data_IF_406685655135
#
_entry.id   IF_406685655135
#
_cell.length_a   1.000
_cell.length_b   1.000
_cell.length_c   1.000
_cell.angle_alpha   90.00
_cell.angle_beta   90.00
_cell.angle_gamma   90.00
#
_symmetry.space_group_name_H-M   'P 1'
#
loop_
_entity.id
_entity.type
_entity.pdbx_description
1 polymer ?
#
# COMPACT_ATOMS: atom_id res chain seq x y z
N UNK A 1 21.82 -19.64 -22.91
CA UNK A 1 22.06 -18.09 -23.10
C UNK A 1 21.96 -17.51 -21.49
N UNK A 2 23.21 -17.69 -20.80
CA UNK A 2 22.60 -17.27 -19.50
C UNK A 2 22.86 -15.57 -19.57
N UNK A 3 21.42 -14.86 -19.20
CA UNK A 3 21.41 -13.68 -18.90
C UNK A 3 22.20 -13.61 -17.18
N UNK A 4 23.71 -13.24 -17.20
CA UNK A 4 24.15 -12.86 -15.77
C UNK A 4 24.43 -11.85 -15.87
N UNK A 5 23.03 -10.52 -15.50
CA UNK A 5 23.41 -9.53 -14.67
C UNK A 5 24.27 -8.92 -13.82
N UNK A 6 25.66 -7.92 -14.53
CA UNK A 6 26.51 -7.96 -13.42
C UNK A 6 25.77 -7.14 -12.19
N UNK A 7 26.19 -7.69 -11.13
CA UNK A 7 25.62 -7.18 -9.79
C UNK A 7 25.62 -8.30 -8.54
N UNK A 8 25.31 -9.20 -8.76
CA UNK A 8 24.65 -10.20 -8.11
C UNK A 8 25.62 -10.96 -7.89
N UNK A 9 26.07 -10.77 -6.61
CA UNK A 9 27.12 -12.15 -6.21
C UNK A 9 26.74 -12.75 -5.29
N UNK A 10 26.36 -14.55 -5.36
CA UNK A 10 26.22 -15.63 -4.52
C UNK A 10 26.36 -15.36 -3.14
N UNK A 11 25.60 -14.98 -1.75
CA UNK A 11 25.98 -14.53 -1.06
C UNK A 11 26.08 -17.02 -0.30
N UNK A 12 27.19 -17.65 0.00
CA UNK A 12 26.78 -18.86 0.85
C UNK A 12 26.46 -18.40 2.37
N UNK A 13 25.92 -19.31 2.69
CA UNK A 13 25.53 -19.30 4.30
C UNK A 13 26.11 -20.84 4.59
N UNK A 14 27.01 -20.96 5.86
CA UNK A 14 27.49 -22.26 6.58
C UNK A 14 26.05 -22.59 7.92
N UNK A 15 25.88 -23.79 8.13
CA UNK A 15 25.49 -24.24 8.94
C UNK A 15 23.66 -24.84 8.56
N UNK A 16 22.84 -24.42 9.49
CA UNK A 16 21.28 -25.14 9.41
C UNK A 16 20.58 -23.56 8.98
N UNK A 17 20.01 -23.91 7.72
CA UNK A 17 19.23 -22.70 7.07
C UNK A 17 17.87 -21.84 7.95
N UNK A 18 17.76 -22.74 9.14
CA UNK A 18 16.61 -21.74 10.48
C UNK A 18 17.30 -20.47 11.03
N UNK A 19 18.38 -20.84 11.51
CA UNK A 19 18.82 -19.41 11.82
C UNK A 19 19.05 -18.47 10.88
N UNK A 20 19.46 -18.56 9.69
CA UNK A 20 19.49 -17.94 8.20
C UNK A 20 18.74 -17.48 8.32
N UNK A 21 17.58 -18.18 8.18
CA UNK A 21 15.99 -17.45 7.28
C UNK A 21 15.59 -16.71 8.42
N UNK A 22 15.63 -17.27 9.73
CA UNK A 22 14.85 -16.01 11.15
C UNK A 22 15.89 -14.43 11.22
N UNK A 23 17.28 -14.28 10.56
CA UNK A 23 17.50 -13.38 10.62
C UNK A 23 17.30 -12.84 9.00
N UNK A 24 17.35 -13.24 8.09
CA UNK A 24 16.74 -12.70 6.23
C UNK A 24 15.36 -11.76 6.77
N UNK A 25 14.23 -12.93 7.56
CA UNK A 25 13.12 -12.52 7.56
C UNK A 25 13.09 -10.56 8.28
N UNK A 26 13.69 -10.78 8.96
CA UNK A 26 13.86 -9.57 10.05
C UNK A 26 14.33 -8.22 9.16
N UNK A 27 15.28 -8.73 8.01
CA UNK A 27 15.61 -7.74 6.87
C UNK A 27 15.30 -7.44 5.59
N UNK A 28 13.98 -8.51 5.16
CA UNK A 28 13.61 -8.48 3.61
C UNK A 28 12.36 -8.39 3.64
N UNK A 29 11.49 -7.60 2.89
CA UNK A 29 10.48 -7.24 2.83
C UNK A 29 10.07 -8.49 2.19
N UNK A 30 11.05 -9.06 1.52
CA UNK A 30 10.19 -10.49 0.74
C UNK A 30 11.41 -12.23 0.48
N UNK A 31 11.08 -13.20 0.54
CA UNK A 31 11.85 -14.52 0.30
C UNK A 31 11.27 -15.31 -0.60
N UNK A 32 12.26 -16.09 -1.58
CA UNK A 32 12.21 -16.58 -2.46
C UNK A 32 12.64 -17.76 -1.94
N UNK A 33 11.67 -19.32 -2.28
CA UNK A 33 12.34 -20.45 -1.68
C UNK A 33 12.61 -21.26 -2.57
N UNK A 34 13.63 -21.69 -3.36
CA UNK A 34 13.42 -22.83 -3.94
C UNK A 34 14.03 -24.22 -3.83
N UNK A 35 12.76 -24.23 -2.79
CA UNK A 35 12.61 -25.83 -1.50
C UNK A 35 11.24 -26.08 -2.04
N UNK A 36 10.76 -26.90 -1.75
CA UNK A 36 9.61 -28.08 -1.32
C UNK A 36 8.75 -27.00 -0.53
N UNK A 37 7.53 -26.94 -0.94
CA UNK A 37 6.73 -25.97 0.49
C UNK A 37 6.42 -26.35 1.58
N UNK A 38 6.51 -27.88 1.49
CA UNK A 38 6.31 -28.54 3.19
C UNK A 38 7.39 -28.52 4.05
N UNK A 39 8.88 -27.99 3.06
CA UNK A 39 9.88 -27.45 4.40
C UNK A 39 9.83 -25.97 4.44
N UNK A 40 9.72 -25.27 3.88
CA UNK A 40 9.28 -23.87 3.73
C UNK A 40 8.35 -23.54 4.94
N UNK A 41 6.95 -24.18 4.61
CA UNK A 41 6.05 -23.58 6.24
C UNK A 41 6.71 -23.83 7.22
N UNK A 42 7.48 -25.23 7.40
CA UNK A 42 7.50 -25.40 8.50
C UNK A 42 8.76 -24.69 8.93
N UNK A 43 9.86 -24.25 8.06
CA UNK A 43 10.34 -22.84 8.26
C UNK A 43 10.48 -21.87 9.04
N UNK A 44 9.62 -21.36 8.18
CA UNK A 44 8.52 -19.95 8.36
C UNK A 44 7.84 -20.05 9.98
N UNK A 45 6.92 -21.21 10.17
CA UNK A 45 6.02 -21.31 10.97
C UNK A 45 6.13 -20.75 12.28
N UNK A 46 7.51 -21.02 12.86
CA UNK A 46 7.83 -20.22 13.88
C UNK A 46 8.06 -18.55 14.41
N UNK A 47 8.14 -17.85 13.04
CA UNK A 47 8.61 -16.51 12.35
C UNK A 47 7.31 -15.78 12.19
N UNK A 48 6.14 -16.44 11.46
CA UNK A 48 4.95 -16.01 11.41
C UNK A 48 4.53 -15.06 12.81
N UNK A 49 4.39 -13.73 12.76
CA UNK A 49 3.73 -12.87 13.47
C UNK A 49 2.18 -12.06 13.12
N UNK A 50 2.27 -11.43 12.17
CA UNK A 50 1.92 -10.55 11.58
C UNK A 50 1.26 -11.01 9.39
N UNK A 51 0.68 -11.14 9.32
CA UNK A 51 -0.12 -10.30 7.92
C UNK A 51 0.23 -9.29 7.23
N UNK A 52 0.30 -8.52 8.20
CA UNK A 52 0.87 -6.99 7.76
C UNK A 52 2.52 -6.49 7.89
N UNK A 53 3.07 -7.29 8.51
CA UNK A 53 4.41 -7.35 8.71
C UNK A 53 5.27 -8.28 8.42
N UNK A 54 4.76 -9.37 8.41
CA UNK A 54 5.67 -10.69 7.62
C UNK A 54 6.15 -10.70 6.07
N UNK A 55 7.18 -10.32 5.87
CA UNK A 55 7.54 -10.37 4.34
C UNK A 55 6.64 -11.62 3.72
N UNK A 56 7.06 -10.90 1.96
CA UNK A 56 6.39 -12.08 1.25
C UNK A 56 7.35 -13.29 1.19
N UNK A 57 6.44 -14.45 0.85
CA UNK A 57 6.82 -15.39 0.52
C UNK A 57 6.56 -16.39 -0.74
N UNK A 58 7.33 -16.34 -1.44
CA UNK A 58 7.15 -17.63 -2.50
C UNK A 58 8.06 -18.50 -2.40
N UNK A 59 7.13 -19.85 -3.07
CA UNK A 59 7.56 -21.01 -3.03
C UNK A 59 8.39 -21.35 -4.56
N UNK A 60 9.25 -21.56 -5.30
CA UNK A 60 9.53 -21.94 -6.65
C UNK A 60 10.14 -23.20 -6.50
N UNK A 61 9.50 -24.57 -6.90
CA UNK A 61 9.30 -25.73 -6.83
C UNK A 61 10.75 -25.92 -7.39
N UNK A 62 11.92 -27.60 -7.47
CA UNK A 62 12.55 -27.93 -7.82
C UNK A 62 13.09 -27.74 -9.17
N UNK A 63 11.94 -28.40 -10.23
CA UNK A 63 11.49 -28.13 -11.16
C UNK A 63 11.15 -26.90 -12.39
N UNK A 64 10.93 -25.76 -11.49
CA UNK A 64 10.74 -24.44 -11.39
C UNK A 64 8.74 -24.16 -12.41
N UNK A 65 8.56 -25.02 -12.20
CA UNK A 65 7.51 -25.21 -13.01
C UNK A 65 6.17 -24.60 -12.56
N UNK A 66 6.38 -24.12 -10.82
CA UNK A 66 5.86 -23.19 -10.18
C UNK A 66 6.03 -22.31 -9.50
N UNK A 67 5.92 -21.16 -9.53
CA UNK A 67 6.03 -20.05 -8.81
C UNK A 67 4.51 -19.77 -7.40
N UNK A 68 4.40 -20.42 -6.16
CA UNK A 68 3.64 -20.15 -5.50
C UNK A 68 3.51 -19.31 -3.92
N UNK A 69 2.31 -18.39 -4.12
CA UNK A 69 2.64 -17.99 -3.25
C UNK A 69 1.79 -18.26 -1.99
N UNK A 70 3.40 -17.97 -1.38
CA UNK A 70 2.91 -18.91 -0.09
C UNK A 70 2.49 -18.15 1.26
N UNK A 71 2.88 -17.13 1.65
CA UNK A 71 2.94 -16.09 2.63
C UNK A 71 2.79 -14.25 2.19
N UNK A 72 1.74 -13.78 2.62
CA UNK A 72 2.09 -12.22 2.69
C UNK A 72 1.37 -11.85 0.84
N UNK A 73 0.67 -12.94 0.45
CA UNK A 73 0.12 -12.89 -1.00
C UNK A 73 -0.29 -11.38 -1.26
N UNK A 74 -1.15 -10.75 -0.53
CA UNK A 74 -1.57 -9.31 -1.06
C UNK A 74 -1.18 -8.29 -0.74
N UNK A 75 -1.17 -7.73 0.57
CA UNK A 75 -0.29 -6.38 0.80
C UNK A 75 1.27 -6.70 1.02
N UNK A 76 1.90 -8.00 1.71
CA UNK A 76 2.77 -8.33 1.61
C UNK A 76 3.88 -8.24 0.16
N UNK A 77 3.12 -8.38 -0.72
CA UNK A 77 3.38 -8.55 -2.28
C UNK A 77 3.51 -9.92 -2.84
N UNK A 78 3.25 -11.12 -2.02
CA UNK A 78 3.84 -12.60 -2.81
C UNK A 78 3.14 -12.72 -3.61
N UNK A 79 2.14 -12.28 -3.61
CA UNK A 79 1.11 -12.16 -5.26
C UNK A 79 1.62 -11.97 -6.57
N UNK A 80 1.55 -10.99 -6.08
CA UNK A 80 2.88 -9.95 -7.75
C UNK A 80 3.81 -10.67 -7.83
N UNK A 81 4.53 -11.04 -6.67
CA UNK A 81 5.96 -11.24 -6.88
C UNK A 81 6.40 -12.52 -7.70
N UNK A 82 5.14 -13.64 -6.68
CA UNK A 82 5.16 -15.08 -7.62
C UNK A 82 4.71 -14.50 -9.03
N UNK A 83 3.80 -13.70 -9.47
CA UNK A 83 3.49 -13.60 -10.56
C UNK A 83 4.96 -13.52 -11.42
N UNK A 84 5.90 -12.13 -10.96
CA UNK A 84 7.13 -11.69 -11.11
C UNK A 84 8.07 -12.57 -11.90
N UNK A 85 8.39 -13.95 -10.87
CA UNK A 85 9.19 -14.92 -10.68
C UNK A 85 8.60 -15.84 -11.97
N UNK A 86 7.20 -15.98 -12.26
CA UNK A 86 6.47 -16.89 -12.97
C UNK A 86 6.96 -16.55 -14.06
N UNK A 87 7.10 -15.35 -14.70
CA UNK A 87 7.35 -14.63 -15.91
C UNK A 87 8.95 -15.37 -16.12
N UNK A 88 9.65 -15.53 -15.17
CA UNK A 88 11.06 -15.00 -15.32
C UNK A 88 11.10 -16.41 -15.67
N UNK A 89 11.07 -17.29 -14.90
CA UNK A 89 11.38 -18.67 -14.78
C UNK A 89 10.42 -19.66 -15.96
N UNK A 90 9.55 -18.47 -16.48
CA UNK A 90 8.36 -19.52 -17.44
C UNK A 90 7.61 -20.34 -17.00
N UNK A 91 7.03 -20.34 -15.51
CA UNK A 91 6.58 -21.14 -14.49
C UNK A 91 5.23 -20.75 -14.56
N UNK A 92 4.02 -21.24 -13.69
CA UNK A 92 2.86 -21.60 -13.69
C UNK A 92 2.79 -20.51 -11.95
N UNK A 93 2.04 -19.55 -12.36
CA UNK A 93 1.71 -18.77 -10.94
C UNK A 93 0.38 -19.18 -10.33
N UNK A 94 1.01 -19.76 -8.72
CA UNK A 94 0.07 -20.53 -8.11
C UNK A 94 -0.54 -19.28 -7.25
N UNK A 95 -1.95 -18.83 -7.25
CA UNK A 95 -2.34 -18.13 -6.12
C UNK A 95 -3.79 -17.94 -5.81
N UNK A 96 -4.07 -18.36 -4.70
CA UNK A 96 -5.38 -18.86 -3.90
C UNK A 96 -5.59 -17.70 -2.90
N UNK A 97 -5.52 -16.72 -3.13
CA UNK A 97 -6.43 -15.32 -2.24
C UNK A 97 -7.65 -15.85 -2.85
N UNK A 98 -8.65 -15.28 -1.59
CA UNK A 98 -10.41 -14.72 -2.14
C UNK A 98 -10.62 -13.53 -2.79
N UNK A 99 -9.10 -12.56 -2.42
CA UNK A 99 -9.45 -11.61 -3.58
C UNK A 99 -8.87 -11.91 -5.04
N UNK A 100 -8.28 -13.10 -5.40
CA UNK A 100 -7.54 -13.57 -6.95
C UNK A 100 -8.67 -13.87 -7.77
N UNK A 101 -9.81 -14.69 -6.92
CA UNK A 101 -11.32 -14.95 -8.01
C UNK A 101 -12.29 -14.09 -8.03
N UNK A 102 -12.15 -12.71 -7.47
CA UNK A 102 -13.01 -11.72 -7.30
C UNK A 102 -13.23 -10.80 -8.97
N UNK A 103 -11.92 -10.79 -9.76
CA UNK A 103 -11.43 -9.81 -10.62
C UNK A 103 -11.70 -8.25 -10.12
N UNK A 104 -11.76 -8.28 -8.36
CA UNK A 104 -11.84 -7.11 -7.88
C UNK A 104 -10.66 -6.61 -7.57
N UNK A 105 -10.25 -5.46 -7.03
CA UNK A 105 -8.59 -4.97 -6.92
C UNK A 105 -8.70 -5.40 -5.42
N UNK A 106 -7.65 -5.56 -4.98
CA UNK A 106 -7.49 -5.59 -3.65
C UNK A 106 -7.85 -4.16 -2.30
N UNK A 107 -8.71 -3.72 -1.52
CA UNK A 107 -8.96 -2.39 -1.29
C UNK A 107 -7.84 -2.07 -0.61
N UNK A 108 -6.84 -2.90 0.16
CA UNK A 108 -5.66 -2.48 1.14
C UNK A 108 -4.53 -2.56 0.00
N UNK A 109 -4.83 -2.55 -1.18
CA UNK A 109 -3.72 -2.07 -1.66
C UNK A 109 -4.30 -1.41 -3.43
N UNK A 110 -5.32 -1.27 -3.72
CA UNK A 110 -5.75 0.00 -4.60
C UNK A 110 -4.98 1.14 -4.66
N UNK A 111 -4.30 1.03 -3.92
CA UNK A 111 -4.37 2.93 -4.06
C UNK A 111 -2.47 2.64 -4.33
N UNK A 112 -1.85 1.52 -4.24
CA UNK A 112 -0.51 1.49 -4.55
C UNK A 112 0.37 1.85 -5.86
N UNK A 113 -0.53 1.74 -6.67
CA UNK A 113 0.04 1.70 -8.48
C UNK A 113 -0.35 3.76 -8.75
N UNK A 114 -0.85 4.33 -8.02
CA UNK A 114 -1.17 5.87 -7.70
C UNK A 114 -0.23 6.17 -6.80
N UNK A 115 0.36 5.92 -6.20
CA UNK A 115 1.17 6.01 -5.03
C UNK A 115 0.67 6.71 -3.83
N UNK A 116 -0.86 6.24 -3.51
CA UNK A 116 -1.70 7.13 -2.62
C UNK A 116 -1.07 6.38 -0.87
N UNK A 117 -1.41 6.83 0.13
CA UNK A 117 -0.98 6.40 0.94
C UNK A 117 -2.17 6.30 1.84
N UNK A 118 -1.87 4.30 2.51
CA UNK A 118 -2.80 3.75 3.06
C UNK A 118 -3.20 4.25 4.26
N UNK A 119 -4.31 4.89 5.01
CA UNK A 119 -4.52 5.46 6.19
C UNK A 119 -5.24 4.74 7.26
N UNK A 120 -5.69 4.69 8.18
CA UNK A 120 -6.43 3.94 9.23
C UNK A 120 -7.69 3.59 8.66
N UNK A 121 -8.02 2.08 9.63
CA UNK A 121 -9.60 1.62 9.25
C UNK A 121 -9.89 0.46 9.29
N UNK A 122 -10.90 -0.06 9.22
CA UNK A 122 -11.34 -1.68 9.37
C UNK A 122 -10.45 -2.24 8.04
N UNK A 123 -9.65 -2.51 7.50
CA UNK A 123 -9.58 -3.07 6.13
C UNK A 123 -9.80 -4.46 6.09
N UNK A 124 -9.97 -5.21 7.19
CA UNK A 124 -10.25 -6.65 7.14
C UNK A 124 -12.06 -6.59 7.17
N UNK A 125 -12.94 -5.76 7.89
CA UNK A 125 -14.10 -5.55 7.67
C UNK A 125 -14.75 -5.61 6.16
N UNK A 126 -13.62 -4.17 5.53
CA UNK A 126 -13.78 -3.73 4.32
C UNK A 126 -13.75 -4.91 2.78
N UNK A 127 -12.89 -5.71 3.15
CA UNK A 127 -12.39 -7.03 2.57
C UNK A 127 -13.44 -7.90 2.43
N UNK A 128 -13.51 -8.26 3.83
CA UNK A 128 -14.86 -8.89 3.71
C UNK A 128 -15.96 -9.24 3.34
N UNK A 129 -16.69 -7.35 3.47
CA UNK A 129 -17.45 -7.48 2.94
C UNK A 129 -17.65 -7.41 1.09
N UNK A 130 -16.57 -6.47 0.68
CA UNK A 130 -16.26 -6.90 -0.70
C UNK A 130 -15.86 -8.30 -1.29
N UNK A 131 -15.58 -9.20 -0.39
CA UNK A 131 -15.39 -10.78 -0.48
C UNK A 131 -16.85 -11.46 -0.57
N UNK A 132 -18.00 -10.83 0.12
CA UNK A 132 -19.01 -10.92 0.37
C UNK A 132 -19.85 -10.64 -0.73
N UNK A 133 -19.39 -9.52 -1.67
CA UNK A 133 -20.32 -8.89 -2.31
C UNK A 133 -21.15 -7.95 -2.37
N UNK A 134 -20.87 -7.65 -0.77
CA UNK A 134 -22.04 -6.98 -0.39
C UNK A 134 -21.99 -5.19 -0.55
N UNK A 135 -22.95 -4.71 -0.47
CA UNK A 135 -22.94 -2.96 -0.63
C UNK A 135 -21.66 -2.47 -0.32
N UNK A 136 -20.49 -1.98 -1.03
CA UNK A 136 -19.44 -0.98 -0.54
C UNK A 136 -19.76 0.47 -1.25
N UNK A 137 -19.64 1.79 0.06
CA UNK A 137 -19.89 2.85 -0.52
C UNK A 137 -18.33 3.41 -1.25
N UNK A 138 -18.02 4.05 -1.98
CA UNK A 138 -16.47 4.30 -2.34
C UNK A 138 -17.13 5.91 -2.40
N UNK A 139 -16.32 7.01 -1.94
CA UNK A 139 -16.58 8.02 -1.82
C UNK A 139 -14.81 8.70 -2.06
N UNK A 140 -15.00 8.98 -3.63
CA UNK A 140 -13.66 9.40 -3.73
C UNK A 140 -13.62 11.19 -4.52
N UNK A 141 -13.03 12.11 -3.34
CA UNK A 141 -12.67 13.16 -3.46
C UNK A 141 -11.12 13.56 -4.50
N UNK A 142 -10.73 13.15 -4.56
CA UNK A 142 -9.45 13.02 -5.29
C UNK A 142 -8.33 11.85 -5.85
N UNK A 143 -7.35 11.89 -6.39
CA UNK A 143 -6.77 10.92 -6.92
C UNK A 143 -7.17 10.73 -8.32
N UNK A 144 -6.76 9.83 -8.72
CA UNK A 144 -6.72 9.09 -10.15
C UNK A 144 -7.98 8.44 -9.64
N UNK A 145 -9.16 8.25 -10.76
CA UNK A 145 -10.21 7.41 -11.17
C UNK A 145 -9.99 6.31 -12.29
N UNK A 146 -9.02 6.43 -12.79
CA UNK A 146 -8.73 4.88 -13.69
C UNK A 146 -8.54 3.38 -13.48
N UNK A 147 -9.02 3.29 -12.22
CA UNK A 147 -9.07 2.25 -11.35
C UNK A 147 -10.48 1.99 -11.30
N UNK A 148 -11.46 2.84 -11.71
CA UNK A 148 -12.72 2.60 -11.82
C UNK A 148 -13.54 1.89 -13.10
N UNK A 149 -12.54 2.39 -13.71
CA UNK A 149 -12.59 1.87 -15.69
C UNK A 149 -12.07 0.34 -15.80
N UNK A 150 -11.63 -0.45 -15.19
CA UNK A 150 -11.24 -2.25 -14.61
C UNK A 150 -12.45 -2.64 -13.63
N UNK A 151 -13.14 -2.08 -13.25
CA UNK A 151 -13.73 -3.09 -12.53
C UNK A 151 -14.84 -3.79 -13.43
N UNK A 152 -15.15 -4.96 -12.48
CA UNK A 152 -16.30 -5.84 -13.52
C UNK A 152 -17.31 -5.25 -13.24
N UNK A 153 -18.31 -5.66 -14.59
CA UNK A 153 -19.89 -5.33 -13.95
C UNK A 153 -20.37 -6.01 -13.09
N UNK A 154 -20.12 -6.49 -12.04
CA UNK A 154 -21.19 -7.12 -11.31
C UNK A 154 -20.11 -6.84 -10.00
N UNK A 155 -19.19 -5.72 -9.74
CA UNK A 155 -18.85 -5.01 -8.96
C UNK A 155 -19.63 -4.35 -7.85
N UNK A 156 -19.11 -4.92 -5.97
CA UNK A 156 -20.09 -4.48 -4.98
C UNK A 156 -19.71 -2.47 -4.81
N UNK A 157 -19.18 -1.83 -5.68
CA UNK A 157 -19.38 -0.60 -5.12
C UNK A 157 -20.52 0.46 -5.56
N UNK A 158 -20.76 1.24 -4.66
CA UNK A 158 -21.59 2.34 -4.75
C UNK A 158 -20.44 3.76 -4.79
N UNK A 159 -20.62 4.27 -6.10
CA UNK A 159 -20.11 5.39 -5.95
C UNK A 159 -20.98 6.69 -5.66
N UNK A 160 -20.25 7.64 -4.74
CA UNK A 160 -20.86 9.01 -4.40
C UNK A 160 -21.62 8.81 -3.21
N UNK A 161 -22.36 10.00 -2.77
CA UNK A 161 -23.36 9.69 -1.69
C UNK A 161 -24.82 9.71 -2.28
N UNK A 162 -25.46 9.09 -1.87
CA UNK A 162 -26.99 8.73 -1.95
C UNK A 162 -27.54 9.63 -2.09
N UNK A 163 -27.31 10.62 -1.75
CA UNK A 163 -28.38 12.28 -1.75
C UNK A 163 -28.29 12.89 -3.46
N UNK A 164 -26.88 12.44 -3.63
CA UNK A 164 -26.96 13.26 -5.25
C UNK A 164 -26.78 12.77 -6.45
N UNK A 165 -27.71 11.52 -6.21
CA UNK A 165 -28.13 11.00 -7.79
C UNK A 165 -29.37 11.92 -7.96
N UNK A 166 -28.82 12.69 -9.17
CA UNK A 166 -30.28 13.74 -9.84
C UNK A 166 -30.96 12.45 -10.62
N UNK A 167 -32.15 12.47 -10.72
CA UNK A 167 -32.92 11.41 -11.32
C UNK A 167 -33.68 10.42 -11.16
N UNK A 168 -34.38 9.68 -9.70
CA UNK A 168 -35.08 8.72 -9.82
C UNK A 168 -34.83 8.09 -8.06
N UNK A 169 -35.88 7.49 -7.58
CA UNK A 169 -36.28 7.22 -6.53
C UNK A 169 -35.64 5.80 -6.75
N UNK A 170 -34.15 5.55 -6.99
CA UNK A 170 -33.99 3.99 -6.88
C UNK A 170 -33.31 4.07 -5.43
N UNK A 171 -33.97 2.91 -4.90
CA UNK A 171 -33.61 2.66 -3.44
C UNK A 171 -32.24 1.89 -3.36
N UNK A 172 -30.83 2.59 -3.16
CA UNK A 172 -29.61 1.72 -3.20
C UNK A 172 -29.52 1.27 -1.93
N UNK A 173 -29.35 0.14 -2.07
CA UNK A 173 -29.33 -0.95 -0.87
C UNK A 173 -28.10 -0.19 0.69
N UNK A 174 -28.19 -0.08 1.49
CA UNK A 174 -27.86 0.48 2.57
C UNK A 174 -25.94 -0.13 2.63
N UNK A 175 -25.08 0.56 2.62
CA UNK A 175 -23.96 0.10 2.41
C UNK A 175 -23.28 -0.87 3.86
N UNK A 176 -22.89 -1.60 3.09
CA UNK A 176 -21.88 -2.58 4.25
C UNK A 176 -20.66 -2.12 4.53
N UNK A 177 -20.42 -1.60 3.87
CA UNK A 177 -18.68 -1.07 4.07
C UNK A 177 -18.70 0.46 3.29
N UNK A 178 -17.56 1.37 3.93
CA UNK A 178 -17.04 2.76 3.44
C UNK A 178 -15.65 2.60 3.04
N UNK A 179 -15.35 3.55 1.94
CA UNK A 179 -14.16 3.20 1.78
C UNK A 179 -14.11 5.29 1.44
N UNK A 180 -13.01 6.05 1.77
CA UNK A 180 -12.50 7.20 1.48
C UNK A 180 -11.64 7.39 0.83
N UNK A 181 -11.45 8.31 -0.27
CA UNK A 181 -10.36 7.89 -1.27
C UNK A 181 -9.96 9.72 -1.19
N UNK A 182 -9.11 10.81 -0.33
CA UNK A 182 -9.26 11.84 0.35
C UNK A 182 -8.10 12.37 0.64
N UNK A 183 -7.94 14.03 0.55
CA UNK A 183 -6.57 14.26 1.37
C UNK A 183 -7.01 14.23 3.50
N UNK A 184 -8.62 14.74 3.24
CA UNK A 184 -9.19 14.40 4.47
C UNK A 184 -8.06 13.56 5.38
N UNK A 185 -8.20 13.59 6.42
CA UNK A 185 -7.89 13.02 7.70
C UNK A 185 -8.89 12.86 8.79
N UNK A 186 -9.71 11.26 8.47
CA UNK A 186 -11.07 11.56 9.17
C UNK A 186 -10.69 10.30 10.00
N UNK A 187 -11.39 10.53 11.12
CA UNK A 187 -11.30 9.77 12.82
C UNK A 187 -12.56 8.98 12.33
N UNK A 188 -12.87 7.21 12.49
CA UNK A 188 -13.50 6.75 12.62
C UNK A 188 -14.03 6.85 13.98
N UNK A 189 -15.00 7.32 14.68
CA UNK A 189 -15.60 6.23 15.57
C UNK A 189 -15.46 4.94 16.33
N UNK A 190 -14.67 4.03 17.08
CA UNK A 190 -14.49 2.22 17.91
C UNK A 190 -15.58 2.11 17.36
N UNK A 191 -17.07 2.38 17.86
CA UNK A 191 -18.11 2.09 17.99
C UNK A 191 -19.09 2.19 16.37
N UNK A 192 -18.02 2.40 15.10
CA UNK A 192 -19.26 2.78 13.81
C UNK A 192 -19.99 1.05 13.42
N UNK A 193 -21.31 1.47 13.06
CA UNK A 193 -22.22 0.29 12.50
C UNK A 193 -21.45 -0.51 11.70
N UNK A 194 -20.22 0.22 10.68
CA UNK A 194 -20.31 -0.86 9.73
C UNK A 194 -17.99 -0.12 9.41
N UNK A 195 -17.51 -1.36 8.56
CA UNK A 195 -16.50 -0.86 8.64
C UNK A 195 -16.04 -0.16 7.73
N UNK A 196 -14.95 0.71 8.01
CA UNK A 196 -14.43 1.94 7.08
C UNK A 196 -12.56 1.97 7.16
N UNK A 197 -12.44 2.32 5.59
CA UNK A 197 -10.91 2.35 5.88
C UNK A 197 -10.80 4.33 4.93
N UNK A 198 -9.57 4.66 4.55
CA UNK A 198 -9.45 5.68 4.20
C UNK A 198 -8.03 5.35 3.34
N UNK A 199 -7.87 6.45 1.66
CA UNK A 199 -6.75 6.37 1.01
C UNK A 199 -6.66 7.83 1.32
N UNK A 200 -5.00 8.35 1.18
CA UNK A 200 -4.75 9.61 0.88
C UNK A 200 -3.90 9.42 -0.26
N UNK A 201 -4.61 10.17 -1.46
CA UNK A 201 -3.96 10.50 -2.66
C UNK A 201 -2.80 11.57 -2.31
N UNK A 202 -1.89 11.21 -2.73
CA UNK A 202 -0.71 12.53 -2.94
C UNK A 202 -1.04 13.75 -3.66
N UNK A 203 -1.99 14.45 -2.86
CA UNK A 203 -2.53 16.09 -4.15
C UNK A 203 -1.93 17.05 -3.36
N UNK A 204 -1.23 17.35 -2.19
CA UNK A 204 -1.17 18.29 -1.34
C UNK A 204 0.12 19.26 -1.51
N UNK A 205 0.28 20.50 -1.63
CA UNK A 205 1.50 20.96 -2.12
C UNK A 205 1.57 21.86 -0.47
N UNK A 206 2.61 22.11 0.28
CA UNK A 206 2.64 22.29 1.31
C UNK A 206 4.09 24.07 1.40
N UNK A 207 3.19 25.05 0.97
CA UNK A 207 4.38 25.80 1.10
C UNK A 207 4.92 26.42 2.66
N UNK A 208 6.34 26.52 2.54
CA UNK A 208 7.36 26.79 3.71
C UNK A 208 7.91 27.70 3.89
N UNK A 209 7.67 28.68 4.61
CA UNK A 209 8.38 30.05 4.79
C UNK A 209 9.11 29.83 6.04
N UNK A 210 10.31 29.51 6.47
CA UNK A 210 10.89 29.87 7.93
C UNK A 210 12.25 30.30 7.57
N UNK A 211 12.86 31.18 8.89
CA UNK A 211 13.56 31.46 9.56
C UNK A 211 15.21 31.29 9.08
N UNK A 212 16.00 31.69 8.76
CA UNK A 212 17.97 31.27 8.23
C UNK A 212 17.72 30.42 9.49
N UNK A 213 18.45 28.77 9.23
CA UNK A 213 18.57 28.11 10.14
C UNK A 213 17.44 27.48 10.89
N UNK A 214 16.53 27.39 10.56
CA UNK A 214 15.08 27.21 11.13
C UNK A 214 15.35 25.32 11.29
N UNK A 215 15.24 24.49 12.62
CA UNK A 215 15.51 23.21 13.04
C UNK A 215 14.70 22.47 11.59
N UNK A 216 14.56 20.91 11.33
CA UNK A 216 14.17 20.45 10.72
C UNK A 216 12.77 20.13 11.40
N UNK A 217 12.95 19.73 12.98
CA UNK A 217 11.38 19.59 13.96
C UNK A 217 10.80 20.27 13.88
N UNK A 218 11.37 21.99 13.89
CA UNK A 218 10.46 22.63 14.07
C UNK A 218 9.58 22.99 12.38
N UNK A 219 10.11 23.18 11.68
CA UNK A 219 9.58 22.91 10.41
C UNK A 219 8.19 21.96 9.93
N UNK A 220 9.12 20.54 10.08
CA UNK A 220 7.68 19.44 10.63
C UNK A 220 6.63 19.45 11.87
N UNK A 221 7.29 20.17 12.87
CA UNK A 221 5.68 19.86 13.72
C UNK A 221 5.24 21.53 13.09
N UNK A 222 5.49 22.28 12.30
CA UNK A 222 4.76 23.54 11.88
C UNK A 222 3.49 23.38 10.60
N UNK A 223 4.62 21.76 10.20
CA UNK A 223 3.45 21.23 8.96
C UNK A 223 2.26 20.05 9.45
N UNK A 224 3.00 19.63 10.62
CA UNK A 224 2.01 18.79 11.52
C UNK A 224 0.58 19.33 12.09
N UNK A 225 1.21 20.39 12.49
CA UNK A 225 0.20 21.29 13.10
C UNK A 225 -0.92 21.89 12.04
N UNK A 226 -0.22 22.39 11.02
CA UNK A 226 -1.25 22.83 10.01
C UNK A 226 -2.32 22.15 9.39
N UNK A 227 -1.68 20.64 8.65
CA UNK A 227 -2.45 19.64 8.21
C UNK A 227 -3.54 19.11 9.56
N UNK A 228 -2.78 18.87 10.75
CA UNK A 228 -4.02 18.68 11.64
C UNK A 228 -5.53 19.92 11.99
N UNK A 229 -5.31 21.05 11.60
CA UNK A 229 -5.87 22.06 12.03
C UNK A 229 -6.57 22.48 10.83
N UNK A 230 -6.21 21.72 9.82
CA UNK A 230 -7.31 21.79 8.21
C UNK A 230 -7.69 20.11 8.56
N UNK A 231 -7.61 19.85 8.78
CA UNK A 231 -7.96 18.57 8.66
C UNK A 231 -7.69 17.19 7.20
N UNK A 232 -6.29 17.69 7.35
CA UNK A 232 -5.72 17.45 6.22
C UNK A 232 -4.90 16.16 6.29
N UNK A 233 -4.79 14.99 5.77
CA UNK A 233 -3.92 13.70 6.06
C UNK A 233 -2.07 14.32 5.62
N UNK A 234 -1.29 13.77 6.67
CA UNK A 234 0.51 14.19 6.25
C UNK A 234 0.57 13.08 4.94
N UNK A 235 0.04 12.01 5.12
CA UNK A 235 0.07 10.73 3.96
C UNK A 235 -0.15 11.48 2.15
N UNK A 236 -1.23 12.41 2.21
CA UNK A 236 -1.41 13.25 1.47
C UNK A 236 -0.43 14.27 0.48
N UNK A 237 0.71 14.49 1.37
CA UNK A 237 1.23 15.53 0.76
C UNK A 237 2.14 14.74 -0.49
N UNK A 238 2.10 15.82 -1.31
CA UNK A 238 2.62 15.32 -2.86
C UNK A 238 4.25 16.03 -3.20
N UNK A 239 4.32 17.03 -2.34
CA UNK A 239 6.09 18.11 -2.29
C UNK A 239 5.48 19.14 -1.11
N UNK A 240 7.20 19.77 -1.27
CA UNK A 240 6.94 21.04 -0.58
C UNK A 240 7.12 21.64 -1.95
N UNK A 241 6.80 23.13 -1.77
CA UNK A 241 6.85 23.90 -2.14
C UNK A 241 7.86 25.44 -1.65
N UNK A 242 8.86 25.90 -1.68
CA UNK A 242 9.12 27.28 -1.12
C UNK A 242 10.01 28.50 -2.25
N UNK A 243 10.65 29.56 -1.73
CA UNK A 243 11.40 30.50 -2.38
C UNK A 243 12.67 30.05 -3.01
N UNK A 244 13.18 30.52 -3.73
CA UNK A 244 14.57 30.02 -3.95
C UNK A 244 15.57 30.34 -2.61
N UNK A 245 15.95 31.75 -2.03
CA UNK A 245 16.26 31.95 -0.73
C UNK A 245 16.52 30.89 -0.15
N UNK A 246 15.54 30.02 -0.15
CA UNK A 246 15.55 29.05 1.28
C UNK A 246 15.43 27.38 0.61
N UNK A 247 16.14 27.25 -0.74
CA UNK A 247 16.61 26.33 -1.50
C UNK A 247 17.41 25.16 -0.65
N UNK A 248 18.25 25.58 -0.54
CA UNK A 248 19.75 24.80 0.79
C UNK A 248 19.36 24.79 2.18
N UNK A 249 18.15 25.44 2.73
CA UNK A 249 18.02 25.68 4.30
C UNK A 249 18.08 24.26 4.40
N UNK A 250 18.96 23.87 5.92
CA UNK A 250 19.41 22.51 5.81
C UNK A 250 18.00 21.64 6.75
N UNK A 251 17.29 22.22 7.86
CA UNK A 251 16.35 21.63 8.55
C UNK A 251 15.33 21.34 7.15
N UNK A 252 14.92 22.41 5.92
CA UNK A 252 13.91 21.93 5.05
C UNK A 252 14.76 20.67 4.30
N UNK A 253 15.82 20.55 3.11
CA UNK A 253 16.87 19.89 2.62
C UNK A 253 16.26 18.35 3.82
N UNK A 254 16.94 18.15 4.26
CA UNK A 254 16.82 17.00 5.02
C UNK A 254 15.57 16.74 5.38
N UNK A 255 14.27 17.64 5.95
CA UNK A 255 12.63 17.03 6.28
C UNK A 255 12.38 16.28 4.70
N UNK A 256 12.61 17.04 3.76
CA UNK A 256 12.49 16.23 2.62
C UNK A 256 12.74 15.25 1.66
N UNK A 257 14.65 15.16 1.95
CA UNK A 257 14.85 13.94 1.67
C UNK A 257 14.20 12.48 2.88
N UNK A 258 14.18 13.13 4.16
CA UNK A 258 13.72 11.71 5.56
C UNK A 258 12.54 11.26 4.45
N UNK A 259 11.49 12.26 4.57
CA UNK A 259 9.81 12.07 4.08
C UNK A 259 9.99 11.60 2.39
N UNK A 260 11.02 12.11 1.68
CA UNK A 260 11.23 11.34 0.25
C UNK A 260 10.22 12.51 -1.03
N UNK A 261 9.78 13.55 0.09
CA UNK A 261 9.24 14.83 -0.56
C UNK A 261 9.78 15.60 -1.51
N UNK A 262 9.62 16.20 -3.07
CA UNK A 262 9.96 16.78 -3.60
C UNK A 262 10.16 17.89 -3.18
N UNK A 263 11.18 18.95 -3.43
CA UNK A 263 11.23 20.36 -2.78
C UNK A 263 11.48 20.87 -4.81
N UNK A 264 10.27 21.93 -4.35
CA UNK A 264 10.06 22.92 -5.39
C UNK A 264 10.21 24.27 -5.03
N UNK A 265 11.36 25.08 -5.82
CA UNK A 265 11.51 26.33 -5.27
C UNK A 265 11.21 26.73 -6.58
N UNK A 266 10.65 29.00 -6.37
CA UNK A 266 10.22 29.40 -6.93
C UNK A 266 10.88 30.65 -6.77
N UNK A 267 11.27 31.55 -7.70
CA UNK A 267 12.12 33.10 -7.93
C UNK A 267 10.56 33.74 -7.25
N UNK A 268 10.80 34.72 -6.54
CA UNK A 268 9.75 35.89 -6.41
C UNK A 268 9.39 36.67 -7.31
#
# INVERSE_FOLDING_TARGET
MALTEPGLMPCYYDGPLGPVVADLWRQSDALVFGLATGAVVRLIAPLLENKDRDPAVVVVDEGGEFAISLCGGHRGGADRLAQQVSQYLNSTPVITGAASHLNLPGIDVLGDPFGWHRGSGDWTGVSAAIAHRQPVQIIQEAGSTLWQEHLSADHPFQFGWPEHTAEGQEQRPEPQARVWISPIQRQFAPDSDLPKVQWHPRVLWVGVGCERGSSKTLIESAIQRACRQSHLAMGAIAGIATLDLKAEEPGLVDLCQERGWPLRCFSP
#
